data_IF_775105717679
#
_entry.id   IF_775105717679
#
_cell.length_a   1.000
_cell.length_b   1.000
_cell.length_c   1.000
_cell.angle_alpha   90.00
_cell.angle_beta   90.00
_cell.angle_gamma   90.00
#
_symmetry.space_group_name_H-M   'P 1'
#
loop_
_entity.id
_entity.type
_entity.pdbx_description
1 polymer ?
#
# COMPACT_ATOMS: atom_id res chain seq x y z
N UNK A 1 21.19 14.11 23.01
CA UNK A 1 19.89 13.97 22.66
C UNK A 1 19.43 12.42 22.07
N UNK A 2 18.69 11.78 22.40
CA UNK A 2 18.41 10.27 21.96
C UNK A 2 17.69 10.68 20.95
N UNK A 3 17.58 9.94 19.47
CA UNK A 3 17.00 10.00 18.26
C UNK A 3 15.84 9.64 18.51
N UNK A 4 14.72 9.74 17.56
CA UNK A 4 13.66 9.36 17.42
C UNK A 4 13.53 7.58 17.21
N UNK A 5 12.46 6.91 18.08
CA UNK A 5 12.57 5.53 18.25
C UNK A 5 11.90 4.92 17.07
N UNK A 6 11.42 3.69 16.99
CA UNK A 6 10.50 3.00 16.39
C UNK A 6 9.53 2.48 17.36
N UNK A 7 8.62 2.71 17.78
CA UNK A 7 7.59 1.97 18.89
C UNK A 7 7.19 0.49 18.66
N UNK A 8 6.65 0.14 17.16
CA UNK A 8 5.87 -0.67 16.75
C UNK A 8 6.17 -0.78 15.29
N UNK A 9 5.92 -1.87 14.51
CA UNK A 9 5.76 -2.20 13.49
C UNK A 9 4.40 -3.15 13.50
N UNK A 10 3.15 -3.00 12.30
CA UNK A 10 2.52 -4.18 12.19
C UNK A 10 2.00 -4.08 10.41
N UNK A 11 1.34 -4.75 10.04
CA UNK A 11 0.99 -5.30 8.17
C UNK A 11 -0.20 -5.99 8.62
N UNK A 12 -0.96 -5.61 7.38
CA UNK A 12 -2.21 -6.11 6.96
C UNK A 12 -2.44 -6.73 5.75
N UNK A 13 -2.72 -8.13 5.18
CA UNK A 13 -2.47 -8.13 4.00
C UNK A 13 -3.68 -8.57 3.15
N UNK A 14 -4.34 -8.55 2.17
CA UNK A 14 -5.54 -9.13 1.65
C UNK A 14 -6.07 -10.47 2.16
N UNK A 15 -6.95 -11.13 2.26
CA UNK A 15 -7.36 -12.53 2.09
C UNK A 15 -6.42 -13.82 0.48
N UNK A 16 -6.62 -13.00 -0.38
CA UNK A 16 -6.68 -13.65 -1.53
C UNK A 16 -5.39 -14.09 -1.45
N UNK A 17 -4.60 -15.00 -1.27
CA UNK A 17 -2.91 -15.41 -1.46
C UNK A 17 -3.17 -16.30 -3.03
N UNK A 18 -2.15 -15.22 -3.70
CA UNK A 18 -1.82 -16.83 -5.00
C UNK A 18 -0.42 -16.76 -5.24
N UNK A 19 -0.11 -17.55 -5.84
CA UNK A 19 1.06 -18.50 -6.34
C UNK A 19 1.94 -17.75 -7.61
N UNK A 20 3.09 -16.87 -7.41
CA UNK A 20 3.62 -16.01 -8.22
C UNK A 20 3.07 -16.48 -9.75
N UNK A 21 4.00 -17.54 -10.03
CA UNK A 21 3.79 -18.36 -11.53
C UNK A 21 2.25 -18.58 -11.76
N UNK A 22 1.54 -18.69 -10.54
CA UNK A 22 -0.30 -18.90 -11.11
C UNK A 22 -0.76 -17.82 -11.46
N UNK A 23 -0.57 -16.74 -11.24
CA UNK A 23 -0.72 -15.02 -11.72
C UNK A 23 0.11 -14.98 -12.83
N UNK A 24 0.59 -15.46 -13.31
CA UNK A 24 1.87 -15.73 -14.80
C UNK A 24 0.71 -16.06 -15.37
N UNK A 25 0.18 -17.73 -15.45
CA UNK A 25 -0.07 -18.24 -16.00
C UNK A 25 -1.25 -18.20 -16.27
N UNK A 26 -2.47 -17.68 -15.14
CA UNK A 26 -3.98 -17.65 -15.22
C UNK A 26 -4.46 -16.11 -15.55
N UNK A 27 -3.40 -14.82 -15.41
CA UNK A 27 -4.15 -14.00 -15.07
C UNK A 27 -3.31 -12.93 -16.19
N UNK A 28 -2.30 -13.37 -16.71
CA UNK A 28 -1.60 -12.66 -17.84
C UNK A 28 -0.84 -13.52 -18.98
N UNK A 29 -0.81 -14.42 -19.42
CA UNK A 29 -0.69 -15.43 -20.01
C UNK A 29 -1.35 -15.48 -21.33
N UNK A 30 -3.05 -15.16 -20.62
CA UNK A 30 -4.24 -14.90 -22.02
C UNK A 30 -3.76 -13.80 -22.98
N UNK A 31 -3.21 -12.89 -22.07
CA UNK A 31 -3.01 -11.73 -23.12
C UNK A 31 -1.50 -11.41 -23.35
N UNK A 32 -0.46 -11.91 -22.87
CA UNK A 32 0.78 -11.70 -22.60
C UNK A 32 1.81 -13.38 -23.42
N UNK A 33 1.68 -13.72 -24.35
CA UNK A 33 2.01 -14.98 -24.59
C UNK A 33 3.52 -14.78 -24.94
N UNK A 34 4.88 -14.73 -23.94
CA UNK A 34 5.82 -14.63 -23.68
C UNK A 34 6.35 -15.81 -23.14
N UNK A 35 7.49 -16.02 -23.96
CA UNK A 35 8.40 -16.88 -22.70
C UNK A 35 9.48 -16.25 -21.80
N UNK A 36 9.52 -14.89 -22.34
CA UNK A 36 10.52 -13.91 -21.82
C UNK A 36 9.68 -13.64 -20.34
N UNK A 37 8.16 -13.13 -20.62
CA UNK A 37 7.60 -12.56 -19.45
C UNK A 37 7.73 -13.88 -18.33
N UNK A 38 7.41 -15.09 -18.87
CA UNK A 38 7.65 -15.93 -17.75
C UNK A 38 8.74 -16.30 -16.99
N UNK A 39 9.79 -16.22 -17.77
CA UNK A 39 11.16 -16.48 -17.28
C UNK A 39 11.42 -15.44 -16.57
N UNK A 40 10.72 -14.02 -16.56
CA UNK A 40 10.98 -12.85 -15.56
C UNK A 40 10.58 -12.82 -14.63
N UNK A 41 9.20 -13.35 -14.49
CA UNK A 41 8.35 -13.44 -13.43
C UNK A 41 9.04 -14.99 -12.69
N UNK A 42 9.68 -16.05 -12.92
CA UNK A 42 10.32 -16.67 -12.35
C UNK A 42 11.51 -16.06 -11.85
N UNK A 43 12.32 -15.55 -12.23
CA UNK A 43 13.55 -14.73 -11.79
C UNK A 43 13.10 -13.68 -10.44
N UNK A 44 11.60 -13.14 -10.90
CA UNK A 44 11.48 -12.09 -9.72
C UNK A 44 11.94 -12.52 -8.00
N UNK A 45 12.14 -13.96 -7.28
CA UNK A 45 12.10 -14.06 -6.15
C UNK A 45 11.15 -14.19 -5.54
N UNK A 46 9.80 -13.88 -6.03
CA UNK A 46 8.38 -13.57 -5.16
C UNK A 46 8.05 -14.84 -5.56
N UNK A 47 7.53 -15.74 -4.53
CA UNK A 47 6.47 -16.73 -4.47
C UNK A 47 5.14 -16.77 -4.31
N UNK A 48 4.85 -15.92 -3.40
CA UNK A 48 3.77 -15.79 -3.48
C UNK A 48 3.28 -14.21 -3.21
N UNK A 49 2.18 -13.86 -3.48
CA UNK A 49 1.60 -12.21 -3.31
C UNK A 49 0.31 -12.34 -2.73
N UNK A 50 -0.20 -11.21 -2.13
CA UNK A 50 -1.83 -11.41 -1.45
C UNK A 50 -2.54 -10.42 -2.12
N UNK A 51 -3.93 -10.15 -2.82
CA UNK A 51 -4.38 -9.29 -3.87
C UNK A 51 -5.61 -9.38 -3.45
N UNK A 52 -6.12 -8.18 -3.52
CA UNK A 52 -7.50 -8.11 -3.51
C UNK A 52 -8.14 -8.59 -4.20
N UNK A 53 -7.87 -8.70 -5.32
CA UNK A 53 -8.35 -9.68 -6.54
C UNK A 53 -8.76 -11.13 -5.87
N UNK A 54 -9.67 -11.81 -6.04
CA UNK A 54 -9.81 -13.53 -6.12
C UNK A 54 -9.56 -14.29 -7.00
N UNK A 55 -9.51 -13.45 -8.52
CA UNK A 55 -9.23 -13.99 -9.65
C UNK A 55 -9.09 -12.86 -11.25
N UNK A 56 -8.70 -13.49 -12.28
CA UNK A 56 -8.48 -11.90 -12.97
C UNK A 56 -9.49 -11.58 -13.83
N UNK A 57 -10.45 -11.77 -13.31
CA UNK A 57 -11.56 -11.56 -14.07
C UNK A 57 -11.93 -9.56 -14.34
N UNK A 58 -11.53 -9.46 -13.04
CA UNK A 58 -11.78 -7.66 -13.57
C UNK A 58 -10.71 -7.17 -14.27
N UNK A 59 -9.27 -7.87 -14.02
CA UNK A 59 -8.71 -7.87 -15.31
C UNK A 59 -9.17 -7.45 -16.36
N UNK A 60 -9.80 -8.65 -16.39
CA UNK A 60 -10.02 -9.13 -17.99
C UNK A 60 -10.62 -8.01 -18.80
N UNK A 61 -11.31 -7.46 -18.22
CA UNK A 61 -12.37 -6.19 -18.48
C UNK A 61 -11.43 -4.59 -18.61
N UNK A 62 -10.43 -4.86 -18.37
CA UNK A 62 -9.74 -3.91 -18.82
C UNK A 62 -10.33 -2.61 -18.26
N UNK A 63 -10.28 -2.72 -17.20
CA UNK A 63 -10.70 -1.65 -16.07
C UNK A 63 -9.93 -0.41 -16.26
N UNK A 64 -10.64 0.97 -16.26
CA UNK A 64 -9.88 1.92 -16.25
C UNK A 64 -9.76 2.52 -14.74
N UNK A 65 -8.87 4.00 -14.94
CA UNK A 65 -8.17 4.08 -13.73
C UNK A 65 -9.31 4.29 -12.03
N UNK A 66 -10.72 4.88 -12.61
CA UNK A 66 -12.08 4.83 -11.52
C UNK A 66 -12.36 3.52 -11.00
N UNK A 67 -12.53 2.44 -11.66
CA UNK A 67 -12.68 1.09 -11.22
C UNK A 67 -11.17 0.29 -10.60
N UNK A 68 -10.58 1.02 -10.97
CA UNK A 68 -9.56 0.30 -10.03
C UNK A 68 -9.19 1.18 -8.77
N UNK A 69 -9.26 2.41 -9.03
CA UNK A 69 -9.37 2.89 -7.70
C UNK A 69 -10.74 2.83 -6.91
N UNK A 70 -11.98 2.44 -7.36
CA UNK A 70 -12.85 2.45 -6.35
C UNK A 70 -12.54 0.76 -5.44
N UNK A 71 -12.08 0.26 -6.15
CA UNK A 71 -11.52 -0.92 -5.24
C UNK A 71 -10.57 -0.69 -5.04
N UNK A 72 -9.27 -0.07 -4.89
CA UNK A 72 -8.78 -0.18 -3.81
C UNK A 72 -9.00 0.70 -2.91
N UNK A 73 -9.89 2.00 -2.63
CA UNK A 73 -10.38 2.55 -1.56
C UNK A 73 -11.55 1.42 -0.44
N UNK A 74 -12.18 0.35 -1.24
CA UNK A 74 -12.65 -0.64 -0.58
C UNK A 74 -12.20 -1.42 0.01
N UNK A 75 -11.10 -1.64 -0.19
CA UNK A 75 -9.67 -2.87 0.43
C UNK A 75 -8.96 -1.74 1.54
N UNK A 76 -8.28 -0.48 0.68
CA UNK A 76 -7.54 0.36 1.86
C UNK A 76 -8.00 0.56 3.16
N UNK A 77 -8.84 1.05 3.48
CA UNK A 77 -9.76 1.31 4.32
C UNK A 77 -10.18 0.26 5.33
N UNK A 78 -10.79 -0.61 5.23
CA UNK A 78 -10.17 -1.86 6.31
C UNK A 78 -8.87 -2.61 6.52
N UNK A 79 -8.02 -2.66 5.81
CA UNK A 79 -7.29 -3.39 5.97
C UNK A 79 -5.65 -2.28 6.51
N UNK A 80 -6.27 -0.78 5.98
CA UNK A 80 -5.48 -0.05 6.94
C UNK A 80 -5.87 0.50 8.26
N UNK A 81 -6.95 0.61 8.64
CA UNK A 81 -7.59 0.32 9.97
C UNK A 81 -7.39 -0.58 10.76
N UNK A 82 -6.92 -2.18 10.33
CA UNK A 82 -6.79 -3.61 11.11
C UNK A 82 -5.04 -2.94 11.37
N UNK A 83 -4.25 -3.06 10.43
CA UNK A 83 -2.79 -2.00 11.06
C UNK A 83 -2.64 -1.27 11.86
N UNK A 84 -3.15 -0.21 11.39
CA UNK A 84 -3.18 0.55 12.36
C UNK A 84 -3.24 0.48 14.26
N UNK A 85 -4.64 -0.36 14.16
CA UNK A 85 -5.18 -0.72 15.70
C UNK A 85 -3.93 -1.98 15.97
N UNK A 86 -3.64 -3.19 14.94
CA UNK A 86 -2.39 -3.35 15.52
C UNK A 86 -1.13 -2.64 15.85
N UNK A 87 -0.48 -1.59 15.12
CA UNK A 87 0.74 -0.84 15.04
C UNK A 87 0.30 0.04 16.64
N UNK A 88 -1.32 0.45 17.16
CA UNK A 88 -1.02 0.95 17.75
C UNK A 88 -1.29 0.50 19.58
N UNK A 89 -1.94 -0.59 19.54
CA UNK A 89 -2.01 -1.78 20.39
C UNK A 89 -0.77 -2.45 21.03
N UNK A 90 0.52 -2.78 19.64
CA UNK A 90 1.89 -2.85 19.98
C UNK A 90 2.39 -1.72 20.80
N UNK A 91 2.41 -0.38 20.64
CA UNK A 91 3.09 0.86 21.14
C UNK A 91 2.47 0.98 22.21
N UNK A 92 1.16 0.20 22.74
CA UNK A 92 0.61 0.71 24.04
C UNK A 92 -0.09 2.21 24.01
N UNK A 93 -0.31 2.94 22.58
CA UNK A 93 -0.87 3.90 22.03
C UNK A 93 -2.56 3.88 22.17
N UNK A 94 -3.04 4.98 21.93
CA UNK A 94 -4.39 5.54 21.30
C UNK A 94 -4.57 6.04 20.18
N UNK A 95 -5.27 5.97 19.43
CA UNK A 95 -5.94 6.95 18.17
C UNK A 95 -5.51 8.67 18.29
N UNK A 96 -5.64 9.08 19.74
CA UNK A 96 -5.88 10.35 20.18
C UNK A 96 -4.23 10.48 20.62
N UNK A 97 -3.27 10.02 21.00
CA UNK A 97 -2.02 9.99 21.15
C UNK A 97 -1.10 10.44 19.60
N UNK A 98 -1.94 10.04 18.94
CA UNK A 98 -0.92 10.22 17.33
C UNK A 98 -0.91 11.95 17.21
N UNK A 99 0.25 12.99 16.94
CA UNK A 99 0.50 14.11 16.72
C UNK A 99 0.50 14.08 14.73
N UNK A 100 1.10 13.20 14.35
CA UNK A 100 1.12 13.79 13.37
C UNK A 100 1.01 12.03 12.53
N UNK A 101 -0.10 12.03 11.37
CA UNK A 101 -0.05 10.55 10.54
C UNK A 101 0.02 11.00 9.26
N UNK A 102 0.53 10.40 8.56
CA UNK A 102 1.96 10.32 7.04
C UNK A 102 1.28 9.29 6.64
N UNK A 103 0.24 9.32 5.55
CA UNK A 103 -0.23 7.90 4.52
C UNK A 103 0.83 7.90 3.28
N UNK A 104 0.87 7.26 2.47
CA UNK A 104 1.70 7.14 1.96
C UNK A 104 1.09 6.40 0.80
N UNK A 105 0.95 6.20 -0.79
CA UNK A 105 0.31 5.74 -1.89
C UNK A 105 0.65 5.95 -3.12
N UNK A 106 0.59 4.84 -4.08
CA UNK A 106 1.23 5.40 -5.21
C UNK A 106 0.00 4.37 -6.52
N UNK A 107 -0.78 3.47 -5.37
CA UNK A 107 -1.62 2.63 -6.20
C UNK A 107 -3.42 2.97 -6.08
N UNK A 108 -3.22 4.32 -5.51
CA UNK A 108 -4.53 5.07 -4.90
C UNK A 108 -5.14 5.92 -4.71
N UNK A 109 -5.73 6.58 -4.89
CA UNK A 109 -6.06 8.10 -3.90
C UNK A 109 -7.87 8.41 -4.13
N UNK A 110 -7.83 9.29 -3.74
CA UNK A 110 -9.76 10.22 -3.14
C UNK A 110 -9.42 11.47 -2.31
N UNK A 111 -10.62 12.12 -2.73
CA UNK A 111 -10.75 13.50 -2.03
C UNK A 111 -12.01 13.17 -1.72
N UNK A 112 -12.29 13.67 -0.14
CA UNK A 112 -11.19 13.27 0.74
C UNK A 112 -10.15 12.26 0.89
N UNK A 113 -9.10 12.62 1.11
CA UNK A 113 -7.69 11.45 0.79
C UNK A 113 -8.13 10.46 2.17
N UNK A 114 -7.29 9.07 1.79
CA UNK A 114 -7.53 7.88 2.93
C UNK A 114 -7.05 8.63 4.34
N UNK A 115 -5.83 9.48 4.19
CA UNK A 115 -5.59 10.02 5.78
C UNK A 115 -6.65 10.79 6.63
N UNK A 116 -7.75 11.62 5.89
CA UNK A 116 -8.55 12.35 6.18
C UNK A 116 -9.99 11.31 6.99
N UNK A 117 -10.17 10.31 5.49
CA UNK A 117 -11.04 9.24 6.27
C UNK A 117 -10.72 8.62 7.51
N UNK A 118 -9.24 7.79 7.23
CA UNK A 118 -8.96 6.92 8.53
C UNK A 118 -8.61 7.80 9.80
N UNK A 119 -8.37 9.17 9.87
CA UNK A 119 -8.49 10.26 10.97
C UNK A 119 -9.60 10.46 12.01
N UNK A 120 -11.01 10.45 10.81
CA UNK A 120 -12.17 10.47 11.24
C UNK A 120 -12.73 9.08 11.82
N UNK A 121 -12.68 8.27 11.06
CA UNK A 121 -12.73 6.71 11.12
C UNK A 121 -12.11 6.01 12.45
N UNK A 122 -11.18 6.32 13.30
CA UNK A 122 -10.51 6.01 13.94
C UNK A 122 -10.70 7.00 15.01
N UNK A 123 -11.17 7.64 14.87
CA UNK A 123 -11.34 9.72 16.38
C UNK A 123 -10.34 9.84 16.48
N UNK A 124 -9.12 10.17 15.54
CA UNK A 124 -8.01 10.75 15.35
C UNK A 124 -7.92 12.16 16.68
N UNK A 125 -7.31 12.91 17.01
CA UNK A 125 -7.88 14.63 17.73
C UNK A 125 -8.16 15.14 16.37
N UNK A 126 -8.67 16.20 16.35
CA UNK A 126 -8.44 17.56 15.53
C UNK A 126 -7.43 18.55 15.06
N UNK A 127 -6.70 18.39 16.15
CA UNK A 127 -5.79 19.16 15.70
C UNK A 127 -4.37 18.06 15.25
N UNK A 128 -4.95 17.30 14.57
CA UNK A 128 -3.84 16.04 14.30
C UNK A 128 -2.96 16.65 12.81
N UNK A 129 -1.65 16.88 12.87
CA UNK A 129 -0.81 17.15 11.66
C UNK A 129 -1.39 15.56 10.35
N UNK A 130 -1.11 16.20 9.08
CA UNK A 130 -1.72 14.91 8.21
C UNK A 130 -0.64 15.56 7.35
N UNK A 131 -0.40 14.23 6.59
CA UNK A 131 0.72 14.36 5.35
C UNK A 131 0.46 13.27 4.57
N UNK A 132 -0.04 13.38 3.42
CA UNK A 132 -0.22 12.36 2.21
C UNK A 132 0.63 12.86 0.84
N UNK A 133 1.50 11.42 0.66
CA UNK A 133 2.75 11.25 0.08
C UNK A 133 2.52 10.66 -0.75
N UNK A 134 1.58 11.10 -2.21
CA UNK A 134 1.14 10.45 -3.44
C UNK A 134 1.86 10.28 -4.89
N UNK A 135 2.09 9.16 -5.21
CA UNK A 135 2.76 9.64 -6.37
C UNK A 135 3.88 9.51 -6.39
N UNK A 136 4.83 8.84 -5.48
CA UNK A 136 6.26 8.75 -5.17
C UNK A 136 7.11 7.74 -5.55
N UNK A 137 6.01 6.45 -5.49
CA UNK A 137 6.23 5.34 -6.04
C UNK A 137 6.79 4.75 -4.87
N UNK A 138 7.70 3.95 -4.53
CA UNK A 138 8.38 2.82 -3.47
C UNK A 138 8.89 3.72 -2.84
N UNK A 139 10.04 4.47 -3.33
CA UNK A 139 10.51 5.77 -2.11
C UNK A 139 9.67 6.33 -0.96
N UNK A 140 8.28 6.59 -1.43
CA UNK A 140 7.76 7.10 -0.38
C UNK A 140 7.38 6.82 0.81
N UNK A 141 7.92 5.18 1.04
CA UNK A 141 8.32 4.74 2.33
C UNK A 141 9.14 5.05 3.27
N UNK A 142 10.59 5.57 2.42
CA UNK A 142 11.12 5.90 3.21
C UNK A 142 11.49 7.60 3.58
N UNK A 143 10.51 8.39 2.43
CA UNK A 143 10.55 9.60 2.82
C UNK A 143 9.16 10.09 3.82
N UNK A 144 8.27 8.96 3.97
CA UNK A 144 7.39 9.06 4.97
C UNK A 144 7.94 8.99 6.29
N UNK A 145 9.22 7.71 6.59
CA UNK A 145 9.75 7.72 7.66
C UNK A 145 10.54 8.52 7.62
N UNK A 146 10.87 9.81 6.89
CA UNK A 146 11.81 10.77 7.06
C UNK A 146 11.27 11.80 7.35
N UNK A 147 10.03 12.08 6.46
CA UNK A 147 9.09 13.08 7.74
C UNK A 147 8.94 13.32 9.11
N UNK A 148 8.33 11.74 9.44
CA UNK A 148 8.12 11.51 10.76
C UNK A 148 9.37 12.14 11.75
N UNK A 149 10.54 11.56 11.12
CA UNK A 149 11.84 12.11 12.18
C UNK A 149 12.02 13.46 12.33
N UNK A 150 11.59 14.30 11.11
CA UNK A 150 11.60 15.50 11.46
C UNK A 150 10.92 16.45 11.90
N UNK A 151 9.60 15.39 12.13
CA UNK A 151 8.94 16.24 13.09
C UNK A 151 9.42 15.82 14.55
N UNK A 152 9.81 14.36 14.79
CA UNK A 152 10.05 13.72 16.29
C UNK A 152 11.30 14.90 16.44
N UNK A 153 12.24 15.64 15.83
CA UNK A 153 13.66 15.56 15.97
C UNK A 153 13.37 17.47 16.45
N UNK A 154 12.18 18.34 15.90
CA UNK A 154 11.59 19.26 16.17
C UNK A 154 10.54 19.10 17.91
N UNK A 155 10.02 17.72 17.95
CA UNK A 155 8.93 17.90 18.65
C UNK A 155 9.08 16.38 19.64
N UNK A 156 10.43 16.41 20.38
CA UNK A 156 10.26 14.77 20.73
C UNK A 156 9.63 14.00 21.53
N UNK A 157 8.22 15.20 21.95
CA UNK A 157 7.06 14.28 22.71
C UNK A 157 5.69 14.09 22.09
N UNK A 158 6.25 14.12 20.66
CA UNK A 158 5.24 13.78 19.26
C UNK A 158 4.96 12.50 19.27
N UNK A 159 3.89 11.86 18.96
CA UNK A 159 4.00 10.80 18.37
C UNK A 159 3.47 10.52 16.74
N UNK A 160 4.51 9.67 16.10
CA UNK A 160 3.96 10.07 14.36
C UNK A 160 3.66 8.64 14.17
N UNK A 161 2.64 8.11 13.35
CA UNK A 161 1.91 7.37 12.90
C UNK A 161 2.81 7.37 11.10
N UNK A 162 3.35 6.39 10.82
CA UNK A 162 3.51 6.10 8.76
C UNK A 162 2.83 5.00 8.51
N UNK A 163 1.86 5.43 7.72
CA UNK A 163 0.99 3.94 6.76
C UNK A 163 1.26 3.99 5.30
N UNK A 164 1.91 2.49 5.20
CA UNK A 164 1.76 2.59 3.49
C UNK A 164 0.90 1.54 3.02
N UNK A 165 -0.02 1.98 1.94
CA UNK A 165 -1.00 1.51 1.63
C UNK A 165 -0.89 0.81 0.02
N UNK A 166 -0.52 -0.22 -0.34
CA UNK A 166 -0.25 -0.67 -1.82
C UNK A 166 -1.21 -2.04 -2.51
N UNK A 167 -1.45 -1.71 -3.62
CA UNK A 167 -2.35 -3.20 -4.46
C UNK A 167 -2.00 -3.01 -5.56
N UNK A 168 -0.52 -3.32 -5.68
CA UNK A 168 0.05 -3.38 -6.87
C UNK A 168 -1.00 -4.46 -8.28
N UNK A 169 -1.18 -5.31 -7.92
CA UNK A 169 -2.18 -6.68 -8.61
C UNK A 169 -3.05 -5.57 -9.37
N UNK A 170 -3.86 -4.30 -8.63
CA UNK A 170 -4.75 -3.81 -9.63
C UNK A 170 -4.55 -3.20 -10.53
N UNK A 171 -3.45 -2.80 -10.91
CA UNK A 171 -2.37 -1.90 -11.69
C UNK A 171 -1.55 -3.15 -12.94
N UNK A 172 -1.96 -4.90 -13.00
CA UNK A 172 -1.29 -5.27 -14.52
C UNK A 172 -2.33 -4.44 -15.81
N UNK A 173 -1.32 -4.36 -16.58
CA UNK A 173 -1.34 -4.27 -17.99
C UNK A 173 -1.50 -5.48 -18.79
N UNK A 174 -2.36 -5.47 -19.95
CA UNK A 174 -2.14 -6.40 -20.75
C UNK A 174 -0.81 -6.28 -21.95
N UNK A 175 -0.33 -5.60 -22.15
CA UNK A 175 0.50 -4.79 -23.00
C UNK A 175 1.56 -5.61 -22.75
N UNK A 176 2.38 -6.29 -23.87
CA UNK A 176 3.53 -7.04 -23.89
C UNK A 176 4.78 -6.18 -24.01
N UNK A 177 5.38 -4.89 -23.64
CA UNK A 177 6.23 -4.32 -23.55
C UNK A 177 7.11 -4.80 -22.00
N UNK A 178 8.47 -4.48 -22.29
CA UNK A 178 9.58 -5.16 -21.36
C UNK A 178 8.93 -4.64 -20.33
N UNK A 179 8.41 -3.25 -19.73
CA UNK A 179 8.57 -2.40 -18.64
C UNK A 179 7.05 -3.31 -18.19
N UNK A 180 6.08 -3.22 -18.63
CA UNK A 180 4.90 -3.57 -18.08
C UNK A 180 5.03 -5.55 -17.87
N UNK A 181 6.02 -6.14 -18.48
CA UNK A 181 6.39 -7.70 -18.08
C UNK A 181 7.24 -7.80 -16.28
N UNK A 182 7.80 -6.52 -16.57
CA UNK A 182 8.54 -6.48 -15.01
C UNK A 182 8.11 -5.68 -14.30
N UNK A 183 6.95 -4.93 -14.15
CA UNK A 183 6.25 -4.23 -13.40
C UNK A 183 5.27 -5.36 -12.91
N UNK A 184 4.55 -6.05 -13.65
CA UNK A 184 3.63 -7.08 -13.45
C UNK A 184 4.46 -8.09 -12.43
N UNK A 185 6.00 -8.47 -12.72
CA UNK A 185 6.46 -9.26 -12.04
C UNK A 185 7.05 -8.84 -10.77
N UNK A 186 7.27 -7.60 -10.50
CA UNK A 186 7.57 -7.34 -9.24
C UNK A 186 6.39 -6.27 -8.37
N UNK A 187 5.42 -6.33 -9.40
CA UNK A 187 4.73 -5.09 -8.22
C UNK A 187 3.46 -5.99 -8.06
#
# INVERSE_FOLDING_TARGET
MTGPTLLSLATAVPENRHRQMEIHDRWLSPYIKSQRARAIFAAAEIETRHSVLAESGFLASEPGTKARNDLYMGAARPLATTAICQALLKAGLNSGDIDHFIVVSCTGFDNPGLDVILAGDLGMRSNLRRTALIGMGCHAGLTGLDRAMLELAARPEHHALVLAVEFGTLHFQHGSSLENMVAGALF
#
